data_IF_058008160294
#
_entry.id   IF_058008160294
#
_cell.length_a   1.000
_cell.length_b   1.000
_cell.length_c   1.000
_cell.angle_alpha   90.00
_cell.angle_beta   90.00
_cell.angle_gamma   90.00
#
_symmetry.space_group_name_H-M   'P 1'
#
loop_
_entity.id
_entity.type
_entity.pdbx_description
1 polymer ?
#
# COMPACT_ATOMS: atom_id res chain seq x y z
N UNK A 1 57.71 -13.79 1.45
CA UNK A 1 56.69 -12.84 0.69
C UNK A 1 55.27 -13.47 0.45
N UNK A 2 54.50 -13.34 1.11
CA UNK A 2 52.88 -13.86 0.38
C UNK A 2 52.25 -12.63 0.38
N UNK A 3 51.70 -12.72 -0.80
CA UNK A 3 51.27 -11.62 -1.05
C UNK A 3 49.88 -11.30 -0.45
N UNK A 4 49.06 -10.67 0.29
CA UNK A 4 47.90 -10.68 1.21
C UNK A 4 46.76 -9.92 -0.21
N UNK A 5 45.99 -10.49 -0.53
CA UNK A 5 44.94 -10.14 -2.08
C UNK A 5 43.81 -9.46 -0.46
N UNK A 6 44.03 -8.09 -0.65
CA UNK A 6 42.83 -7.31 -0.25
C UNK A 6 41.83 -6.99 -0.71
N UNK A 7 40.71 -8.14 -0.56
CA UNK A 7 39.46 -8.39 -1.73
C UNK A 7 38.63 -7.44 -0.65
N UNK A 8 38.08 -5.84 -1.34
CA UNK A 8 37.10 -5.01 -0.35
C UNK A 8 35.85 -6.14 -0.33
N UNK A 9 35.74 -6.84 0.76
CA UNK A 9 34.44 -7.25 1.43
C UNK A 9 33.49 -5.89 1.26
N UNK A 10 32.80 -5.70 0.27
CA UNK A 10 31.50 -4.84 0.01
C UNK A 10 30.07 -5.50 0.68
N UNK A 11 30.76 -4.85 2.54
CA UNK A 11 29.88 -5.16 3.00
C UNK A 11 28.88 -4.18 3.02
N UNK A 12 27.68 -4.63 1.95
CA UNK A 12 26.16 -4.24 2.37
C UNK A 12 25.67 -4.65 3.69
N UNK A 13 26.08 -3.61 4.89
CA UNK A 13 25.65 -3.80 5.95
C UNK A 13 24.16 -3.96 5.80
N UNK A 14 23.53 -5.18 6.38
CA UNK A 14 22.34 -5.77 6.23
C UNK A 14 22.14 -5.04 7.83
N UNK A 15 21.17 -3.76 7.81
CA UNK A 15 20.56 -2.83 8.38
C UNK A 15 19.53 -4.12 9.43
N UNK A 16 19.70 -4.15 10.55
CA UNK A 16 18.50 -5.01 11.06
C UNK A 16 17.24 -4.25 11.13
N UNK A 17 15.92 -5.07 10.23
CA UNK A 17 14.43 -4.57 9.90
C UNK A 17 13.81 -4.45 11.12
N UNK A 18 14.54 -4.28 12.47
CA UNK A 18 13.83 -3.91 13.58
C UNK A 18 14.46 -2.76 14.32
N UNK A 19 13.62 -2.07 14.97
CA UNK A 19 13.68 -1.30 16.03
C UNK A 19 14.28 -1.59 17.13
N UNK A 20 14.83 -1.14 18.04
CA UNK A 20 14.82 -1.42 19.27
C UNK A 20 13.78 -1.12 20.57
N UNK A 21 12.69 -0.42 19.98
CA UNK A 21 11.35 0.19 20.55
C UNK A 21 10.40 -0.13 19.22
N UNK A 22 9.36 -0.63 19.16
CA UNK A 22 7.96 -0.48 18.96
C UNK A 22 7.37 1.59 18.95
N UNK A 23 7.37 2.02 17.30
CA UNK A 23 6.91 2.70 17.43
C UNK A 23 5.34 2.98 17.13
N UNK A 24 4.73 3.05 18.23
CA UNK A 24 3.21 2.92 18.32
C UNK A 24 2.42 4.16 18.42
N UNK A 25 3.18 5.30 17.64
CA UNK A 25 2.25 6.27 16.90
C UNK A 25 1.02 5.56 16.17
N UNK A 26 -0.47 6.50 15.93
CA UNK A 26 -1.29 5.98 15.19
C UNK A 26 -1.76 6.75 14.01
N UNK A 27 -1.58 6.46 13.15
CA UNK A 27 -2.53 7.32 12.06
C UNK A 27 -3.99 6.96 11.81
N UNK A 28 -4.96 7.51 11.58
CA UNK A 28 -6.25 7.43 11.81
C UNK A 28 -7.22 8.34 10.85
N UNK A 29 -7.69 7.32 10.35
CA UNK A 29 -8.98 8.23 9.17
C UNK A 29 -9.78 7.39 9.65
N UNK A 30 -11.49 8.44 9.45
CA UNK A 30 -12.30 8.16 9.87
C UNK A 30 -13.44 8.68 9.08
N UNK A 31 -14.55 7.98 9.06
CA UNK A 31 -15.31 8.67 8.07
C UNK A 31 -17.00 7.97 7.75
N UNK A 32 -17.81 8.60 6.96
CA UNK A 32 -19.09 7.82 6.71
C UNK A 32 -19.67 8.47 5.31
N UNK A 33 -20.56 7.62 4.88
CA UNK A 33 -21.37 7.77 3.69
C UNK A 33 -21.78 6.98 2.88
N UNK A 34 -22.80 6.75 1.81
CA UNK A 34 -23.14 5.63 0.88
C UNK A 34 -23.84 4.72 1.98
N UNK A 35 -24.51 5.29 3.44
CA UNK A 35 -25.29 4.46 4.47
C UNK A 35 -24.01 3.71 5.39
N UNK A 36 -23.04 4.00 5.29
CA UNK A 36 -21.83 3.16 5.77
C UNK A 36 -20.84 3.76 7.11
N UNK A 37 -20.20 3.37 7.88
CA UNK A 37 -18.75 4.08 8.60
C UNK A 37 -17.94 2.80 8.42
N UNK A 38 -16.66 3.90 8.34
CA UNK A 38 -15.35 3.39 8.28
C UNK A 38 -14.34 3.94 9.44
N UNK A 39 -13.72 3.42 9.70
CA UNK A 39 -11.96 3.90 10.60
C UNK A 39 -10.81 3.02 9.90
N UNK A 40 -9.91 3.62 9.63
CA UNK A 40 -8.72 2.93 9.14
C UNK A 40 -7.78 3.38 10.61
N UNK A 41 -7.01 2.65 11.11
CA UNK A 41 -5.75 2.66 11.50
C UNK A 41 -4.84 2.26 11.02
N UNK A 42 -3.22 3.11 11.25
CA UNK A 42 -2.06 2.49 10.67
C UNK A 42 -0.51 2.55 11.52
N UNK A 43 -0.15 1.96 12.08
CA UNK A 43 1.18 1.64 12.47
C UNK A 43 2.44 0.63 12.25
N UNK A 44 3.52 1.46 12.56
CA UNK A 44 4.29 1.12 11.81
C UNK A 44 5.49 -0.06 12.75
N UNK A 45 4.93 0.15 14.15
CA UNK A 45 5.48 -1.00 15.18
C UNK A 45 6.69 -1.16 15.32
N UNK A 46 7.35 -2.82 14.43
CA UNK A 46 9.03 -2.87 15.35
C UNK A 46 9.80 -2.41 13.85
N UNK A 47 9.59 -2.26 12.62
CA UNK A 47 10.22 -2.08 11.78
C UNK A 47 10.94 -1.19 11.70
N UNK A 48 12.21 -1.15 10.57
CA UNK A 48 12.55 -0.04 10.60
C UNK A 48 11.62 1.29 9.65
N UNK A 49 11.30 0.85 8.60
CA UNK A 49 10.31 1.62 7.41
C UNK A 49 8.79 1.00 7.79
N UNK A 50 7.95 2.25 7.46
CA UNK A 50 6.56 2.01 7.18
C UNK A 50 5.80 2.05 5.55
N UNK A 51 5.91 0.51 5.23
CA UNK A 51 6.13 0.06 3.66
C UNK A 51 4.23 -0.20 3.60
N UNK A 52 3.54 -0.16 3.90
CA UNK A 52 2.01 -0.16 3.82
C UNK A 52 1.03 1.05 3.74
N UNK A 53 0.40 1.08 2.61
CA UNK A 53 -0.62 2.32 2.44
C UNK A 53 -2.01 1.56 2.54
N UNK A 54 -2.63 2.99 2.41
CA UNK A 54 -4.26 1.88 2.38
C UNK A 54 -4.77 3.55 1.39
N UNK A 55 -6.11 2.80 0.63
CA UNK A 55 -7.11 3.63 0.26
C UNK A 55 -8.38 3.27 0.47
N UNK A 56 -9.08 4.93 1.06
CA UNK A 56 -10.70 5.04 1.30
C UNK A 56 -11.59 5.75 -0.01
N UNK A 57 -11.92 5.51 -0.56
CA UNK A 57 -13.01 6.10 -1.09
C UNK A 57 -14.26 5.71 -1.58
N UNK A 58 -14.94 6.63 -0.74
CA UNK A 58 -16.61 6.54 -0.78
C UNK A 58 -17.04 7.48 -1.64
N UNK A 59 -18.10 6.77 -2.14
CA UNK A 59 -18.53 7.50 -4.02
C UNK A 59 -17.76 7.64 -4.81
N UNK A 60 -17.50 6.77 -5.47
CA UNK A 60 -16.91 6.91 -6.78
C UNK A 60 -17.51 7.62 -8.14
N UNK A 61 -18.03 8.22 -7.80
CA UNK A 61 -18.82 9.37 -9.01
C UNK A 61 -19.49 8.65 -10.14
N UNK A 62 -19.95 9.24 -11.08
CA UNK A 62 -20.77 8.95 -12.06
C UNK A 62 -21.81 7.99 -11.77
N UNK A 63 -21.84 6.76 -12.61
CA UNK A 63 -22.47 5.70 -12.70
C UNK A 63 -22.35 5.23 -11.12
N UNK A 64 -21.61 5.36 -10.45
CA UNK A 64 -21.04 4.75 -9.47
C UNK A 64 -20.93 5.65 -7.93
N UNK A 65 -22.24 6.32 -8.08
CA UNK A 65 -22.05 7.13 -6.65
C UNK A 65 -22.58 6.23 -5.65
N UNK A 66 -23.00 5.08 -5.52
CA UNK A 66 -23.53 4.28 -4.70
C UNK A 66 -22.47 3.76 -3.94
N UNK A 67 -21.46 3.45 -4.69
CA UNK A 67 -20.29 2.36 -4.72
C UNK A 67 -19.27 2.80 -3.80
N UNK A 68 -18.84 2.45 -2.59
CA UNK A 68 -17.21 2.87 -2.20
C UNK A 68 -16.15 1.55 -2.31
N UNK A 69 -14.85 1.98 -2.08
CA UNK A 69 -13.57 1.19 -2.18
C UNK A 69 -12.74 1.46 -1.04
N UNK A 70 -12.29 0.05 -0.26
CA UNK A 70 -11.17 0.10 0.61
C UNK A 70 -10.48 -0.69 -0.01
N UNK A 71 -9.16 -0.15 0.64
CA UNK A 71 -8.00 -1.28 -0.02
C UNK A 71 -6.57 -0.66 0.73
N UNK A 72 -5.88 -2.17 1.21
CA UNK A 72 -4.58 -2.02 2.02
C UNK A 72 -3.86 -2.83 1.38
N UNK A 73 -2.34 -2.16 0.93
CA UNK A 73 -1.67 -2.71 0.20
C UNK A 73 -0.10 -2.91 1.14
N UNK A 74 0.27 -4.11 1.52
CA UNK A 74 1.47 -4.48 2.29
C UNK A 74 2.65 -4.27 1.44
N UNK A 75 4.00 -3.31 1.37
CA UNK A 75 4.36 -3.03 0.99
C UNK A 75 5.55 -3.86 1.12
N UNK A 76 6.52 -4.38 0.38
CA UNK A 76 7.68 -5.16 0.79
C UNK A 76 8.86 -4.45 -0.34
N UNK A 77 10.23 -4.51 0.59
CA UNK A 77 11.24 -4.12 -0.50
C UNK A 77 11.30 -2.52 -0.86
N UNK A 78 11.00 -1.73 -0.02
CA UNK A 78 10.16 -0.60 -0.61
C UNK A 78 9.03 -0.41 -0.41
N UNK A 79 7.97 1.03 -0.10
CA UNK A 79 6.62 1.42 0.29
C UNK A 79 6.73 2.05 -1.35
N UNK A 80 7.16 2.46 -2.57
CA UNK A 80 6.59 2.94 -3.70
C UNK A 80 5.79 2.20 -4.26
N UNK A 81 5.62 0.70 -4.41
CA UNK A 81 4.55 -0.16 -5.21
C UNK A 81 3.12 0.26 -4.47
N UNK A 82 3.22 -0.02 -2.53
CA UNK A 82 2.27 0.46 -2.39
C UNK A 82 1.04 1.54 -2.04
N UNK A 83 2.59 2.74 -1.93
CA UNK A 83 1.80 3.87 -2.44
C UNK A 83 1.68 4.37 -4.23
N UNK A 84 1.97 3.69 -4.96
CA UNK A 84 1.07 3.94 -6.13
C UNK A 84 0.13 3.45 -6.55
N UNK A 85 -0.02 2.11 -5.60
CA UNK A 85 -1.40 0.94 -6.01
C UNK A 85 -2.49 1.95 -4.99
N UNK A 86 -1.81 2.27 -4.02
CA UNK A 86 -3.29 3.07 -3.40
C UNK A 86 -3.37 4.10 -3.62
N UNK A 87 -2.73 4.61 -4.42
CA UNK A 87 -3.08 6.03 -5.37
C UNK A 87 -3.70 5.66 -7.01
N UNK A 88 -3.90 4.59 -7.62
CA UNK A 88 -3.88 4.48 -8.80
C UNK A 88 -4.08 3.39 -9.11
N UNK A 89 -4.55 2.10 -8.44
CA UNK A 89 -4.84 1.33 -8.76
C UNK A 89 -6.73 1.20 -9.21
N UNK A 90 -7.37 2.11 -8.15
CA UNK A 90 -8.87 2.22 -8.40
C UNK A 90 -8.97 2.98 -9.72
N UNK A 91 -8.39 3.97 -10.23
CA UNK A 91 -8.59 4.34 -11.37
C UNK A 91 -8.10 3.62 -12.33
N UNK A 92 -7.12 2.97 -12.69
CA UNK A 92 -7.12 1.83 -13.49
C UNK A 92 -7.75 0.64 -13.87
N UNK A 93 -8.73 0.12 -12.37
CA UNK A 93 -9.57 -0.66 -12.49
C UNK A 93 -10.95 -0.20 -13.36
N UNK A 94 -11.46 1.54 -12.79
CA UNK A 94 -12.46 2.11 -13.39
C UNK A 94 -12.13 2.37 -14.81
N UNK A 95 -10.82 2.37 -15.34
CA UNK A 95 -11.00 2.38 -16.73
C UNK A 95 -11.06 1.94 -17.64
N UNK A 96 -11.56 0.55 -17.28
CA UNK A 96 -11.78 -0.74 -18.05
C UNK A 96 -12.65 -0.67 -18.89
N UNK A 97 -13.20 -1.29 -19.78
CA UNK A 97 -14.34 -1.05 -20.73
C UNK A 97 -15.18 -2.19 -19.73
N UNK A 98 -15.07 -2.96 -19.55
CA UNK A 98 -15.44 -4.28 -18.62
C UNK A 98 -16.03 -3.83 -17.44
N UNK A 99 -15.57 -2.64 -16.60
CA UNK A 99 -16.06 -2.11 -15.37
C UNK A 99 -17.81 -1.79 -15.08
N UNK A 100 -18.43 -1.63 -16.01
CA UNK A 100 -19.66 -1.36 -16.22
C UNK A 100 -20.39 -2.55 -16.18
N UNK A 101 -19.49 -3.82 -16.81
CA UNK A 101 -20.41 -4.96 -17.26
C UNK A 101 -19.86 -6.50 -16.55
N UNK A 102 -18.79 -6.38 -16.12
CA UNK A 102 -18.27 -7.81 -15.11
C UNK A 102 -17.05 -7.20 -14.18
N UNK A 103 -17.44 -6.59 -12.96
CA UNK A 103 -16.41 -6.31 -12.18
C UNK A 103 -15.56 -6.88 -12.16
N UNK A 104 -15.57 -8.27 -12.26
CA UNK A 104 -14.83 -9.20 -12.16
C UNK A 104 -13.63 -9.20 -12.73
N UNK A 105 -14.11 -9.33 -13.91
CA UNK A 105 -12.88 -8.97 -15.32
C UNK A 105 -12.10 -7.64 -15.21
N UNK A 106 -13.18 -6.65 -14.40
CA UNK A 106 -12.53 -5.60 -14.64
C UNK A 106 -11.34 -5.19 -13.64
N UNK A 107 -11.73 -5.61 -12.14
CA UNK A 107 -10.23 -5.92 -11.46
C UNK A 107 -8.96 -6.85 -11.69
N UNK A 108 -9.26 -7.87 -12.58
CA UNK A 108 -8.32 -8.71 -13.32
C UNK A 108 -7.72 -8.05 -14.03
N UNK A 109 -8.36 -7.12 -14.60
CA UNK A 109 -7.51 -6.57 -15.83
C UNK A 109 -6.55 -5.64 -15.50
N UNK A 110 -7.26 -4.86 -14.44
CA UNK A 110 -6.36 -2.96 -14.18
C UNK A 110 -5.49 -3.66 -12.43
N UNK A 111 -5.16 -4.52 -12.59
CA UNK A 111 -4.18 -4.88 -11.96
C UNK A 111 -3.03 -5.38 -12.40
#
# INVERSE_FOLDING_TARGET
>A
MAASLDIPRRYKSYRNPYLEKPKTDKFQECGEGNGICYGVATMQGWRTEMEDAHMVKINLGNAFEDWSYFAVFDGHAGAKVARYAAKHLLDTIIATEEFHQDVTKAIHKGF
#
